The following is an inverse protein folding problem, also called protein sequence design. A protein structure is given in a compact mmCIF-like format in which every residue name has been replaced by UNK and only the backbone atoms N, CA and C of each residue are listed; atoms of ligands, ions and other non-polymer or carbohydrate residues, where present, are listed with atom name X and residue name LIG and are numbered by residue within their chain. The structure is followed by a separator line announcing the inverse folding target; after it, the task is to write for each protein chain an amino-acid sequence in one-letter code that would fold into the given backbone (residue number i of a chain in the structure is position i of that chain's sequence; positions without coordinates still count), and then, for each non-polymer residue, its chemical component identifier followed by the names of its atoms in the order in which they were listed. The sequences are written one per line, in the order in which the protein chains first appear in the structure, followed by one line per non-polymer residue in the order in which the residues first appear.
data_IF_547697563953
#
_entry.id   IF_547697563953
#
_cell.length_a   1.000
_cell.length_b   1.000
_cell.length_c   1.000
_cell.angle_alpha   90.00
_cell.angle_beta   90.00
_cell.angle_gamma   90.00
#
_symmetry.space_group_name_H-M   'P 1'
#
loop_
_entity.id
_entity.type
_entity.pdbx_description
1 polymer ?
#
# COMPACT_ATOMS: atom_id res chain seq x y z
N UNK A 1 44.63 -2.79 34.20
CA UNK A 1 43.87 -2.09 32.79
C UNK A 1 42.26 -2.75 32.28
N UNK A 2 41.19 -2.08 32.93
CA UNK A 2 40.03 -2.19 32.08
C UNK A 2 39.09 -1.28 32.98
N UNK A 3 38.64 -0.25 31.35
CA UNK A 3 38.23 0.77 31.95
C UNK A 3 36.57 0.96 31.86
N UNK A 4 35.79 0.47 32.84
CA UNK A 4 34.51 0.67 33.04
C UNK A 4 33.61 1.89 31.95
N UNK A 5 33.62 1.56 30.89
CA UNK A 5 32.88 2.34 30.06
C UNK A 5 31.28 1.68 29.71
N UNK A 6 30.13 1.79 30.82
CA UNK A 6 28.71 1.36 30.91
C UNK A 6 28.97 2.75 32.16
N UNK A 7 27.92 3.69 30.95
CA UNK A 7 26.49 4.56 31.30
C UNK A 7 26.73 5.92 30.97
N UNK A 8 26.91 6.13 30.10
CA UNK A 8 26.51 7.33 28.45
C UNK A 8 26.12 7.05 27.94
N UNK A 9 25.60 5.58 27.51
CA UNK A 9 24.53 6.05 26.04
C UNK A 9 23.22 5.72 26.48
N UNK A 10 23.06 5.41 28.04
CA UNK A 10 21.61 5.65 29.10
C UNK A 10 21.12 6.59 29.16
N UNK A 11 21.47 7.94 29.50
CA UNK A 11 21.00 9.18 29.31
C UNK A 11 20.65 10.06 28.19
N UNK A 12 21.16 9.23 27.11
CA UNK A 12 20.37 9.91 25.33
C UNK A 12 19.92 8.78 24.88
N UNK A 13 19.15 7.58 25.36
CA UNK A 13 18.08 6.89 25.38
C UNK A 13 16.94 7.34 25.62
N UNK A 14 16.37 8.12 24.64
CA UNK A 14 14.48 8.19 24.81
C UNK A 14 13.86 6.63 24.89
N UNK A 15 13.61 6.55 25.66
CA UNK A 15 12.61 5.42 25.91
C UNK A 15 11.11 5.49 25.50
N UNK A 16 10.75 5.34 24.06
CA UNK A 16 9.45 5.67 23.66
C UNK A 16 8.48 4.53 23.87
N UNK A 17 7.99 4.77 24.71
CA UNK A 17 6.95 3.84 25.23
C UNK A 17 5.49 3.64 24.26
N UNK A 18 6.27 2.68 23.10
CA UNK A 18 4.65 2.36 22.44
C UNK A 18 4.11 1.43 22.61
N UNK A 19 2.76 1.84 22.67
CA UNK A 19 1.32 0.76 23.19
C UNK A 19 0.62 0.75 21.85
N UNK A 20 0.49 -1.04 21.46
CA UNK A 20 0.27 -1.57 20.66
C UNK A 20 -1.26 -1.32 20.54
N UNK A 21 -2.08 -0.77 20.11
CA UNK A 21 -3.73 -0.34 19.82
C UNK A 21 -4.49 -1.95 19.09
N UNK A 22 -3.90 -1.99 17.89
CA UNK A 22 -4.56 -3.08 16.73
C UNK A 22 -3.62 -3.40 16.28
N UNK A 23 -3.55 -4.55 16.04
CA UNK A 23 -3.05 -6.29 15.11
C UNK A 23 -3.96 -6.52 14.24
N UNK A 24 -3.83 -6.64 12.95
CA UNK A 24 -4.32 -7.78 11.76
C UNK A 24 -2.91 -8.32 11.53
N UNK A 25 -3.35 -9.56 11.23
CA UNK A 25 -3.14 -11.12 10.97
C UNK A 25 -3.43 -11.35 9.67
N UNK A 26 -2.97 -10.85 8.67
CA UNK A 26 -2.77 -11.64 7.20
C UNK A 26 -3.26 -13.26 7.28
N UNK A 27 -4.42 -13.59 7.46
CA UNK A 27 -4.69 -15.30 7.58
C UNK A 27 -4.71 -15.59 5.73
N UNK A 28 -4.08 -16.48 5.69
CA UNK A 28 -4.00 -17.16 4.56
C UNK A 28 -5.47 -17.19 3.33
N UNK A 29 -5.95 -17.81 4.81
CA UNK A 29 -7.69 -18.06 4.34
C UNK A 29 -8.54 -16.63 3.49
N UNK A 30 -8.29 -15.75 4.22
CA UNK A 30 -8.76 -14.07 3.79
C UNK A 30 -7.90 -13.96 2.69
N UNK A 31 -6.84 -14.25 2.47
CA UNK A 31 -6.26 -14.20 1.36
C UNK A 31 -6.55 -14.82 0.23
N UNK A 32 -6.69 -16.15 0.13
CA UNK A 32 -7.16 -16.72 -1.12
C UNK A 32 -9.13 -16.52 -1.23
N UNK A 33 -9.83 -16.26 -0.34
CA UNK A 33 -11.19 -15.64 -0.44
C UNK A 33 -10.80 -14.12 -1.59
N UNK A 34 -10.14 -13.54 -1.39
CA UNK A 34 -9.92 -12.21 -2.31
C UNK A 34 -9.29 -12.27 -3.24
N UNK A 35 -8.29 -13.47 -3.50
CA UNK A 35 -8.04 -13.88 -4.82
C UNK A 35 -9.25 -14.58 -5.59
N UNK A 36 -9.51 -15.24 -5.25
CA UNK A 36 -10.88 -15.83 -5.39
C UNK A 36 -11.53 -15.11 -6.19
N UNK A 37 -12.14 -13.94 -5.49
CA UNK A 37 -13.06 -12.69 -6.20
C UNK A 37 -12.59 -12.37 -7.23
N UNK A 38 -11.35 -12.02 -7.52
CA UNK A 38 -10.51 -11.66 -8.88
C UNK A 38 -10.92 -12.57 -10.02
N UNK A 39 -10.23 -13.66 -9.25
CA UNK A 39 -10.60 -15.25 -10.58
C UNK A 39 -11.71 -15.05 -11.19
N UNK A 40 -12.62 -14.70 -10.44
CA UNK A 40 -14.30 -14.92 -10.58
C UNK A 40 -14.53 -13.73 -11.35
N UNK A 41 -14.04 -12.36 -11.20
CA UNK A 41 -14.63 -11.43 -11.77
C UNK A 41 -14.36 -11.59 -13.19
N UNK A 42 -12.56 -11.59 -13.28
CA UNK A 42 -11.72 -12.14 -14.61
C UNK A 42 -12.24 -12.93 -15.46
N UNK A 43 -13.16 -14.37 -15.04
CA UNK A 43 -13.64 -15.00 -15.48
C UNK A 43 -14.73 -15.07 -16.73
N UNK A 44 -15.95 -13.89 -15.40
CA UNK A 44 -17.10 -13.52 -15.67
C UNK A 44 -17.04 -12.22 -16.84
N UNK A 45 -16.02 -11.97 -17.19
CA UNK A 45 -15.47 -10.81 -18.03
C UNK A 45 -14.25 -11.59 -19.12
N UNK A 46 -14.05 -13.10 -19.36
CA UNK A 46 -13.05 -13.33 -19.81
C UNK A 46 -13.28 -13.54 -21.65
N UNK A 47 -13.01 -12.92 -22.50
CA UNK A 47 -12.85 -13.56 -23.86
C UNK A 47 -11.29 -13.99 -24.06
N UNK A 48 -11.58 -15.17 -24.45
CA UNK A 48 -10.46 -16.14 -24.90
C UNK A 48 -9.51 -15.29 -26.24
N UNK A 49 -10.36 -14.11 -27.29
CA UNK A 49 -9.94 -13.23 -28.27
C UNK A 49 -8.93 -12.36 -27.56
N UNK A 50 -9.29 -12.22 -26.33
CA UNK A 50 -8.53 -10.82 -25.41
C UNK A 50 -7.75 -10.96 -24.66
N UNK A 51 -6.51 -12.31 -24.60
CA UNK A 51 -6.02 -12.59 -23.17
C UNK A 51 -5.04 -11.12 -22.62
N UNK A 52 -4.44 -10.96 -23.84
CA UNK A 52 -2.98 -9.64 -23.61
C UNK A 52 -3.92 -8.47 -22.62
N UNK A 53 -4.66 -8.10 -22.86
CA UNK A 53 -5.17 -7.13 -21.80
C UNK A 53 -5.20 -7.40 -20.43
N UNK A 54 -5.84 -8.49 -20.27
CA UNK A 54 -5.47 -9.32 -18.90
C UNK A 54 -4.21 -9.92 -18.74
N UNK A 55 -3.14 -10.25 -19.12
CA UNK A 55 -1.62 -10.16 -18.81
C UNK A 55 -0.56 -9.36 -18.28
N UNK A 56 -1.05 -8.13 -19.23
CA UNK A 56 -0.55 -7.07 -19.44
C UNK A 56 -1.03 -6.01 -18.50
N UNK A 57 -2.29 -6.03 -18.38
CA UNK A 57 -2.69 -4.83 -16.83
C UNK A 57 -2.29 -4.76 -15.74
N UNK A 58 -2.09 -5.78 -15.40
CA UNK A 58 -1.61 -5.88 -13.95
C UNK A 58 0.08 -5.56 -13.55
N UNK A 59 1.26 -5.78 -14.34
CA UNK A 59 2.11 -5.05 -14.36
C UNK A 59 2.21 -3.31 -14.55
N UNK A 60 1.13 -3.52 -15.64
CA UNK A 60 1.19 -1.88 -15.70
C UNK A 60 0.74 -0.84 -14.47
N UNK A 61 -0.35 -1.80 -14.21
CA UNK A 61 -0.64 -0.98 -12.78
C UNK A 61 0.24 -0.82 -11.74
N UNK A 62 1.18 -2.13 -11.35
CA UNK A 62 1.96 -2.03 -10.59
C UNK A 62 3.29 -0.70 -10.75
N UNK A 63 3.71 -0.58 -11.79
CA UNK A 63 4.69 0.14 -12.43
C UNK A 63 3.81 1.61 -12.57
N UNK A 64 2.79 1.72 -12.76
CA UNK A 64 1.95 3.38 -12.70
C UNK A 64 1.65 3.38 -10.93
N UNK A 65 1.68 2.56 -10.02
CA UNK A 65 1.54 3.00 -8.35
C UNK A 65 2.31 3.10 -8.26
N UNK A 66 3.81 2.44 -8.68
CA UNK A 66 5.28 2.75 -8.20
C UNK A 66 5.67 4.11 -8.63
N UNK A 67 5.49 4.51 -10.10
CA UNK A 67 5.89 6.14 -10.13
C UNK A 67 4.74 6.72 -9.50
N UNK A 68 3.26 6.74 -9.66
CA UNK A 68 2.46 7.64 -8.74
C UNK A 68 3.21 7.85 -7.47
N UNK A 69 3.44 6.99 -6.48
CA UNK A 69 4.11 7.28 -5.31
C UNK A 69 5.61 8.02 -5.22
N UNK A 70 5.95 7.36 -6.84
CA UNK A 70 7.65 8.68 -6.48
C UNK A 70 7.62 9.89 -6.98
N UNK A 71 6.39 9.86 -7.76
CA UNK A 71 6.28 11.48 -8.84
C UNK A 71 5.79 11.94 -7.14
N UNK A 72 5.06 11.46 -5.98
CA UNK A 72 4.19 11.96 -5.14
C UNK A 72 5.21 12.92 -4.24
N UNK A 73 6.11 11.35 -3.89
CA UNK A 73 7.03 12.20 -2.99
C UNK A 73 7.88 13.04 -3.31
N UNK A 74 8.81 12.98 -4.84
CA UNK A 74 9.48 14.22 -5.64
C UNK A 74 8.67 15.30 -5.13
N UNK A 75 7.63 15.93 -5.99
CA UNK A 75 6.63 16.97 -5.85
C UNK A 75 6.32 17.04 -4.46
N UNK A 76 5.76 16.66 -3.32
CA UNK A 76 5.13 16.92 -1.92
C UNK A 76 6.21 17.34 -1.22
N UNK A 77 7.56 16.55 -1.15
CA UNK A 77 8.07 16.15 -0.12
C UNK A 77 9.65 17.05 -0.26
N UNK A 78 10.12 17.03 -1.40
CA UNK A 78 11.63 17.34 -2.18
C UNK A 78 12.73 16.71 -1.79
N UNK A 79 12.41 15.96 -0.90
CA UNK A 79 13.30 14.54 -0.32
C UNK A 79 13.21 13.52 -0.92
N UNK A 80 14.51 12.86 -0.78
CA UNK A 80 14.05 11.14 -1.13
C UNK A 80 13.42 10.61 0.15
N UNK A 81 12.93 9.42 -0.48
CA UNK A 81 11.88 8.25 -0.21
C UNK A 81 12.69 7.46 1.16
N UNK A 82 13.35 8.59 2.14
CA UNK A 82 13.63 7.80 3.33
C UNK A 82 12.77 7.37 4.05
N UNK A 83 13.18 5.84 4.17
CA UNK A 83 12.14 4.88 4.50
C UNK A 83 10.77 4.79 4.30
N UNK A 84 11.08 4.92 2.96
CA UNK A 84 10.25 3.88 2.42
C UNK A 84 10.89 3.05 1.23
N UNK A 85 10.02 1.80 1.52
CA UNK A 85 11.30 1.13 0.47
C UNK A 85 9.76 -0.03 -0.51
N UNK A 86 10.37 -0.47 -1.72
CA UNK A 86 9.50 -1.62 -2.37
C UNK A 86 9.65 -2.62 -1.51
N UNK A 87 8.25 -2.97 -1.06
CA UNK A 87 7.94 -4.37 -0.36
C UNK A 87 6.96 -5.23 -0.82
N UNK A 88 6.71 -6.64 -1.37
CA UNK A 88 6.34 -7.57 -1.54
C UNK A 88 5.16 -8.07 -0.28
N UNK A 89 3.97 -7.42 -0.31
CA UNK A 89 3.28 -8.25 0.04
C UNK A 89 1.82 -8.52 -0.39
N UNK A 90 1.30 -9.73 -0.03
CA UNK A 90 0.05 -10.09 -0.38
C UNK A 90 -1.23 -9.05 -0.50
N UNK A 91 -1.05 -8.24 0.22
CA UNK A 91 -2.09 -7.09 0.39
C UNK A 91 -1.32 -5.57 0.06
N UNK A 92 -0.23 -5.51 0.15
CA UNK A 92 0.48 -4.71 0.31
C UNK A 92 1.84 -4.64 -0.95
N UNK A 93 1.68 -5.28 -1.84
CA UNK A 93 2.16 -5.01 -2.83
C UNK A 93 2.63 -3.40 -3.94
N UNK A 94 3.83 -3.00 -3.32
CA UNK A 94 4.32 -1.35 -3.62
C UNK A 94 5.21 -0.86 -2.97
N UNK A 95 5.41 0.10 -3.01
CA UNK A 95 6.28 1.12 -2.11
C UNK A 95 5.50 1.33 -0.58
N UNK A 96 6.00 0.80 0.31
CA UNK A 96 5.69 0.91 1.74
C UNK A 96 6.35 1.86 2.85
N UNK A 97 6.18 2.17 3.47
CA UNK A 97 6.85 2.65 4.72
C UNK A 97 7.63 1.11 5.56
N UNK A 98 9.04 1.76 5.65
CA UNK A 98 9.55 0.36 6.28
C UNK A 98 9.90 0.77 7.83
N UNK A 99 9.70 1.64 8.77
CA UNK A 99 8.89 1.99 10.22
C UNK A 99 7.84 2.56 10.51
N UNK A 100 7.50 3.42 11.66
CA UNK A 100 6.38 3.39 12.09
C UNK A 100 6.60 4.75 11.08
N UNK A 101 5.26 4.55 10.30
CA UNK A 101 4.41 6.04 9.58
C UNK A 101 3.49 6.49 10.17
N UNK A 102 2.79 7.77 10.27
CA UNK A 102 1.74 8.44 10.48
C UNK A 102 0.29 7.71 9.59
N UNK A 103 -0.33 6.92 10.55
CA UNK A 103 -1.74 6.35 9.80
C UNK A 103 -2.33 7.88 8.81
N UNK A 104 -2.00 8.99 8.82
CA UNK A 104 -2.30 10.49 8.34
C UNK A 104 -1.72 10.26 7.13
N UNK A 105 -0.59 10.48 7.02
CA UNK A 105 0.68 10.66 5.83
C UNK A 105 -0.27 8.65 4.80
N UNK A 106 -0.27 8.04 5.32
CA UNK A 106 -0.40 6.51 4.76
C UNK A 106 -1.93 6.68 4.17
N UNK A 107 -2.87 6.61 4.81
CA UNK A 107 -3.96 7.30 4.75
C UNK A 107 -4.12 8.49 3.20
N UNK A 108 -3.39 9.72 3.33
CA UNK A 108 -3.15 9.83 2.51
C UNK A 108 -2.64 9.73 1.01
N UNK A 109 -1.39 9.04 0.72
CA UNK A 109 -0.80 8.68 0.21
C UNK A 109 -1.83 7.57 -0.94
N UNK A 110 -2.45 6.51 -0.34
CA UNK A 110 -3.06 5.87 -0.86
C UNK A 110 -4.31 6.09 -0.99
N UNK A 111 -4.97 7.31 -0.68
CA UNK A 111 -6.09 8.03 -1.51
C UNK A 111 -5.25 8.72 -2.53
N UNK A 112 -4.75 9.21 -2.51
CA UNK A 112 -3.75 9.74 -3.92
C UNK A 112 -3.98 9.08 -5.24
N UNK A 113 -3.59 7.84 -4.30
CA UNK A 113 -3.19 7.13 -5.58
C UNK A 113 -4.16 6.06 -5.92
N UNK A 114 -5.38 6.09 -5.63
CA UNK A 114 -6.56 5.99 -5.85
C UNK A 114 -7.48 6.94 -6.71
N UNK A 115 -7.46 7.96 -5.81
CA UNK A 115 -7.99 9.33 -7.21
C UNK A 115 -7.23 9.02 -8.11
N UNK A 116 -6.42 9.40 -8.10
CA UNK A 116 -5.26 9.61 -9.58
C UNK A 116 -5.15 8.82 -10.46
N UNK A 117 -5.03 7.11 -9.91
CA UNK A 117 -5.41 6.43 -10.78
C UNK A 117 -6.34 6.31 -11.56
N UNK A 118 -7.68 6.43 -10.80
CA UNK A 118 -9.03 6.56 -11.18
C UNK A 118 -9.36 7.53 -12.71
N UNK A 119 -8.42 8.42 -11.67
CA UNK A 119 -8.81 9.70 -13.31
C UNK A 119 -7.54 9.72 -14.22
N UNK A 120 -6.69 9.28 -14.47
CA UNK A 120 -5.71 8.62 -15.30
C UNK A 120 -6.83 7.31 -16.24
N UNK A 121 -7.39 6.77 -15.42
CA UNK A 121 -7.92 5.61 -16.48
C UNK A 121 -9.18 6.02 -17.27
N UNK A 122 -9.87 7.12 -16.55
CA UNK A 122 -10.97 8.26 -16.95
C UNK A 122 -10.54 8.94 -18.19
N UNK A 123 -9.19 9.42 -18.12
CA UNK A 123 -8.57 10.57 -18.90
C UNK A 123 -8.31 9.66 -20.40
N UNK A 124 -7.55 8.32 -19.88
CA UNK A 124 -7.22 7.49 -21.37
C UNK A 124 -8.64 6.73 -21.33
N UNK A 125 -9.72 7.53 -21.25
CA UNK A 125 -10.64 6.60 -21.99
C UNK A 125 -11.49 6.57 -23.45
N UNK A 126 -10.83 7.65 -24.22
CA UNK A 126 -11.01 7.81 -25.33
C UNK A 126 -9.81 7.58 -25.97
N UNK A 127 -8.63 7.22 -26.09
CA UNK A 127 -7.27 6.77 -26.54
C UNK A 127 -7.76 5.18 -26.85
N UNK A 128 -7.88 4.87 -25.67
CA UNK A 128 -7.89 3.36 -25.05
C UNK A 128 -9.25 2.29 -25.76
N UNK A 129 -9.10 1.15 -25.85
CA UNK A 129 -9.43 0.39 -26.35
C UNK A 129 -10.43 -0.04 -25.17
N UNK A 130 -12.37 -0.34 -25.15
CA UNK A 130 -12.92 -0.64 -23.98
C UNK A 130 -12.34 -2.15 -23.12
N UNK A 131 -12.01 -2.72 -23.84
CA UNK A 131 -11.37 -4.46 -22.79
C UNK A 131 -10.23 -3.67 -21.82
N UNK A 132 -8.98 -3.18 -22.82
CA UNK A 132 -7.97 -2.48 -21.70
C UNK A 132 -8.64 -1.79 -20.83
N UNK A 133 -9.69 -0.44 -20.83
CA UNK A 133 -9.87 -0.04 -19.63
C UNK A 133 -10.91 -0.72 -18.92
N UNK A 134 -11.48 -2.14 -18.73
CA UNK A 134 -12.09 -2.81 -18.02
C UNK A 134 -10.92 -3.53 -17.06
N UNK A 135 -10.09 -4.06 -17.79
CA UNK A 135 -9.09 -4.90 -16.94
C UNK A 135 -8.70 -3.78 -15.81
N UNK A 136 -7.88 -2.67 -16.70
CA UNK A 136 -7.34 -1.55 -15.89
C UNK A 136 -7.85 -0.92 -14.40
N UNK A 137 -9.29 -1.02 -14.93
CA UNK A 137 -10.02 -0.65 -13.84
C UNK A 137 -9.73 -1.82 -13.02
N UNK A 138 -10.65 -2.74 -13.19
CA UNK A 138 -10.59 -4.23 -12.33
C UNK A 138 -9.19 -4.52 -11.78
N UNK A 139 -8.49 -4.37 -12.13
CA UNK A 139 -6.53 -4.54 -11.03
C UNK A 139 -6.41 -3.25 -10.62
N UNK A 140 -6.75 -2.26 -10.96
CA UNK A 140 -6.56 -0.97 -10.08
C UNK A 140 -7.33 -1.43 -8.82
N UNK A 141 -9.03 -1.20 -8.85
CA UNK A 141 -9.56 -1.18 -7.92
C UNK A 141 -9.49 -2.27 -6.82
N UNK A 142 -8.73 -3.67 -7.62
CA UNK A 142 -8.63 -4.81 -6.62
C UNK A 142 -7.60 -4.52 -6.01
N UNK A 143 -6.04 -3.74 -6.29
CA UNK A 143 -4.93 -3.37 -5.75
C UNK A 143 -5.14 -2.71 -4.74
N UNK A 144 -6.12 -1.87 -4.78
CA UNK A 144 -5.88 -0.60 -3.73
C UNK A 144 -7.11 -1.11 -2.68
N UNK A 145 -8.44 -1.94 -3.22
CA UNK A 145 -9.51 -2.45 -1.96
C UNK A 145 -8.89 -2.70 -0.93
N UNK A 146 -8.08 -3.70 -0.84
CA UNK A 146 -7.83 -4.19 0.63
C UNK A 146 -6.96 -2.94 1.61
N UNK A 147 -5.92 -2.11 1.10
CA UNK A 147 -5.49 -1.01 1.12
C UNK A 147 -6.74 0.05 1.67
N UNK A 148 -7.57 0.35 1.28
CA UNK A 148 -8.27 1.27 1.52
C UNK A 148 -9.45 0.38 2.63
N UNK A 149 -9.13 -0.76 3.01
CA UNK A 149 -10.44 -1.51 3.66
C UNK A 149 -9.49 -1.70 5.44
N UNK A 150 -8.35 -1.90 5.08
CA UNK A 150 -7.29 -1.55 6.36
C UNK A 150 -7.18 -0.21 6.59
N UNK A 151 -7.31 0.54 6.16
CA UNK A 151 -7.59 2.58 6.69
C UNK A 151 -7.81 2.95 6.94
N UNK A 152 -9.45 2.28 6.66
CA UNK A 152 -10.61 2.70 7.27
C UNK A 152 -10.99 2.22 8.56
N UNK A 153 -10.21 0.92 8.89
CA UNK A 153 -10.40 0.20 10.22
C UNK A 153 -8.79 1.03 11.03
N UNK A 154 -8.44 1.77 10.90
CA UNK A 154 -7.20 2.44 11.40
C UNK A 154 -7.45 3.91 11.60
N UNK A 155 -9.05 4.41 11.09
CA UNK A 155 -9.31 5.67 10.89
C UNK A 155 -9.71 6.07 12.83
N UNK A 156 -10.14 5.99 13.81
CA UNK A 156 -10.15 5.99 15.03
C UNK A 156 -8.78 6.52 15.08
N UNK A 157 -7.77 6.11 14.74
CA UNK A 157 -6.23 6.26 15.47
C UNK A 157 -5.77 7.23 14.48
N UNK A 158 -6.52 7.84 13.51
CA UNK A 158 -5.55 8.64 12.72
C UNK A 158 -4.64 9.69 13.21
N UNK A 159 -5.10 10.53 14.00
CA UNK A 159 -4.34 11.80 15.04
C UNK A 159 -2.93 11.62 15.76
N UNK A 160 -2.97 10.16 16.13
CA UNK A 160 -1.85 9.64 16.82
C UNK A 160 -1.33 8.63 16.72
N UNK A 161 -1.91 7.97 15.72
CA UNK A 161 -1.55 6.46 15.18
C UNK A 161 -0.24 6.28 14.82
N UNK A 162 0.56 5.37 15.13
CA UNK A 162 1.53 5.18 14.13
C UNK A 162 1.46 3.35 13.40
N UNK A 163 1.46 3.39 12.02
CA UNK A 163 1.20 2.58 11.60
C UNK A 163 2.66 1.88 11.06
N UNK A 164 2.49 0.49 11.54
CA UNK A 164 3.77 -0.50 11.21
C UNK A 164 3.15 -1.58 10.02
N UNK A 165 3.26 -1.52 8.95
CA UNK A 165 3.32 -2.32 8.33
C UNK A 165 4.48 -3.70 7.49
N UNK A 166 3.66 -4.65 7.86
CA UNK A 166 4.88 -5.82 7.55
C UNK A 166 4.17 -6.95 6.79
N UNK A 167 4.73 -7.94 5.77
CA UNK A 167 4.05 -8.61 4.73
C UNK A 167 3.33 -9.76 5.44
N UNK A 168 3.27 -10.05 6.62
CA UNK A 168 2.53 -11.18 7.36
C UNK A 168 1.48 -9.82 7.84
N UNK A 169 1.37 -8.43 8.58
CA UNK A 169 0.76 -8.46 9.86
C UNK A 169 0.72 -6.59 9.41
N UNK A 170 -0.39 -6.19 9.97
CA UNK A 170 -0.48 -4.60 10.14
C UNK A 170 -1.15 -3.96 11.36
N UNK A 171 0.12 -3.21 11.87
CA UNK A 171 -0.36 -3.21 13.62
C UNK A 171 0.24 -1.48 13.71
N UNK A 172 -1.00 -0.96 14.39
CA UNK A 172 -1.35 0.27 14.22
C UNK A 172 -0.66 0.77 16.15
N UNK A 173 0.24 1.66 16.41
CA UNK A 173 0.81 1.85 17.65
C UNK A 173 0.49 3.46 18.12
N UNK A 174 0.06 3.56 19.25
CA UNK A 174 0.10 4.70 19.68
C UNK A 174 1.46 5.41 20.90
N UNK A 175 1.92 6.45 20.91
CA UNK A 175 2.51 7.50 21.61
C UNK A 175 1.85 7.81 22.67
#
# INVERSE_FOLDING_TARGET
MSIQQESNLSKQSTIYSYTLMKRYYHSLYKIVLYYMTLVLVVFYKFDPSHWLPLLVSFPLILIFHTLLIRAYFHFTIGMAMRGWSYRWGIFWAGFLPEGHASVRLVTKVQLHLFFIGLALILILYPWIPRTWLIHLTIFHCWMILPRLWMLLRFQPYRKAGLVKITSKETSCYIQ
#
